data_IF_440135310113
#
_entry.id   IF_440135310113
#
_cell.length_a   1.000
_cell.length_b   1.000
_cell.length_c   1.000
_cell.angle_alpha   90.00
_cell.angle_beta   90.00
_cell.angle_gamma   90.00
#
_symmetry.space_group_name_H-M   'P 1'
#
loop_
_entity.id
_entity.type
_entity.pdbx_description
1 polymer ?
#
# COMPACT_ATOMS: atom_id res chain seq x y z
N UNK A 1 -18.71 -4.06 -27.37
CA UNK A 1 -19.35 -2.95 -28.14
C UNK A 1 -17.94 -2.66 -28.66
N UNK A 2 -17.54 -2.38 -29.84
CA UNK A 2 -16.57 -2.29 -31.08
C UNK A 2 -16.17 -0.59 -31.29
N UNK A 3 -17.78 -0.06 -30.47
CA UNK A 3 -17.56 1.12 -31.04
C UNK A 3 -17.87 2.70 -30.02
N UNK A 4 -17.72 2.16 -28.70
CA UNK A 4 -17.50 3.04 -27.86
C UNK A 4 -15.98 3.61 -27.42
N UNK A 5 -15.36 4.90 -27.85
CA UNK A 5 -14.63 5.36 -27.27
C UNK A 5 -14.17 5.58 -25.83
N UNK A 6 -15.47 5.60 -25.52
CA UNK A 6 -15.47 5.94 -23.61
C UNK A 6 -16.12 4.93 -23.22
N UNK A 7 -15.62 4.27 -21.71
CA UNK A 7 -16.68 3.39 -21.05
C UNK A 7 -16.40 3.95 -19.75
N UNK A 8 -17.76 4.41 -18.63
CA UNK A 8 -17.79 4.10 -17.41
C UNK A 8 -18.50 3.80 -16.93
N UNK A 9 -18.13 3.37 -15.46
CA UNK A 9 -18.05 2.32 -14.66
C UNK A 9 -18.11 2.19 -13.48
N UNK A 10 -18.67 2.01 -12.52
CA UNK A 10 -18.40 1.88 -11.02
C UNK A 10 -17.10 1.30 -10.72
N UNK A 11 -16.62 1.78 -9.58
CA UNK A 11 -15.92 1.61 -8.64
C UNK A 11 -16.96 0.67 -7.27
N UNK A 12 -15.71 0.13 -6.22
CA UNK A 12 -16.08 -0.08 -4.90
C UNK A 12 -17.23 -1.26 -4.61
N UNK A 13 -17.79 -1.04 -5.48
CA UNK A 13 -19.39 -2.03 -5.44
C UNK A 13 -18.55 -3.20 -6.08
N UNK A 14 -18.73 -4.45 -5.41
CA UNK A 14 -18.15 -5.97 -5.71
C UNK A 14 -19.46 -6.92 -5.12
N UNK A 15 -19.26 -8.73 -5.86
CA UNK A 15 -19.81 -9.59 -5.16
C UNK A 15 -18.86 -9.86 -4.52
N UNK A 16 -19.32 -10.80 -3.58
CA UNK A 16 -18.52 -11.86 -2.65
C UNK A 16 -19.00 -12.85 -3.00
N UNK A 17 -17.84 -14.23 -2.65
CA UNK A 17 -17.87 -15.66 -2.94
C UNK A 17 -19.29 -16.18 -2.74
N UNK A 18 -20.13 -15.93 -2.40
CA UNK A 18 -21.35 -16.38 -1.97
C UNK A 18 -22.73 -15.37 -3.35
N UNK A 19 -21.92 -14.53 -3.98
CA UNK A 19 -22.63 -14.01 -4.82
C UNK A 19 -23.82 -12.58 -4.70
N UNK A 20 -23.51 -12.39 -3.03
CA UNK A 20 -24.22 -11.24 -2.91
C UNK A 20 -23.52 -10.00 -3.16
N UNK A 21 -24.04 -8.96 -2.84
CA UNK A 21 -23.53 -7.63 -2.93
C UNK A 21 -22.76 -7.48 -1.94
N UNK A 22 -21.53 -6.82 -2.15
CA UNK A 22 -20.43 -6.20 -1.10
C UNK A 22 -19.49 -5.29 -1.77
N UNK A 23 -18.48 -4.77 -0.74
CA UNK A 23 -17.77 -3.79 -1.50
C UNK A 23 -16.30 -4.12 -1.33
N UNK A 24 -15.18 -3.42 -1.64
CA UNK A 24 -14.17 -3.60 -1.44
C UNK A 24 -12.88 -2.71 -0.19
N UNK A 25 -13.97 -2.34 0.50
CA UNK A 25 -13.52 -1.32 1.77
C UNK A 25 -13.14 -0.29 1.31
N UNK A 26 -12.07 0.15 2.37
CA UNK A 26 -11.14 1.19 2.21
C UNK A 26 -10.15 1.42 0.64
N UNK A 27 -10.34 2.39 -0.27
CA UNK A 27 -9.36 2.74 -1.32
C UNK A 27 -10.12 1.42 -2.40
N UNK A 28 -11.13 0.84 -2.10
CA UNK A 28 -12.42 0.33 -3.34
C UNK A 28 -11.95 0.90 -4.98
N UNK A 29 -12.94 1.83 -4.65
CA UNK A 29 -12.31 2.78 -6.03
C UNK A 29 -10.99 2.57 -7.11
N UNK A 30 -9.72 2.70 -6.10
CA UNK A 30 -8.17 2.97 -6.96
C UNK A 30 -8.25 0.95 -6.85
N UNK A 31 -8.54 -0.03 -6.18
CA UNK A 31 -8.30 -1.06 -6.22
C UNK A 31 -9.11 -1.31 -7.37
N UNK A 32 -10.40 -0.98 -7.25
CA UNK A 32 -11.31 -1.37 -8.85
C UNK A 32 -10.59 -0.99 -10.15
N UNK A 33 -9.99 0.32 -10.30
CA UNK A 33 -9.15 0.59 -11.31
C UNK A 33 -8.09 0.07 -11.76
N UNK A 34 -7.36 -0.61 -10.44
CA UNK A 34 -6.42 -0.92 -10.93
C UNK A 34 -6.55 -2.53 -11.70
N UNK A 35 -7.71 -3.27 -11.14
CA UNK A 35 -7.89 -4.46 -11.52
C UNK A 35 -8.18 -4.32 -12.92
N UNK A 36 -9.26 -3.19 -13.09
CA UNK A 36 -9.56 -3.03 -14.71
C UNK A 36 -8.72 -2.61 -15.40
N UNK A 37 -7.54 -1.52 -14.74
CA UNK A 37 -6.25 -1.83 -15.92
C UNK A 37 -5.50 -2.94 -15.75
N UNK A 38 -5.31 -3.46 -15.14
CA UNK A 38 -4.06 -4.75 -15.14
C UNK A 38 -5.18 -5.75 -16.15
N UNK A 39 -6.77 -5.82 -16.33
CA UNK A 39 -7.58 -6.43 -17.22
C UNK A 39 -7.74 -6.21 -18.04
N UNK A 40 -7.35 -5.25 -18.86
CA UNK A 40 -7.65 -4.61 -19.91
C UNK A 40 -6.33 -3.93 -20.49
N UNK A 41 -5.26 -4.55 -19.92
CA UNK A 41 -3.70 -4.58 -20.09
C UNK A 41 -3.46 -2.37 -20.72
N UNK A 42 -3.82 -1.54 -19.57
CA UNK A 42 -3.91 -0.38 -19.92
C UNK A 42 -2.33 0.06 -20.20
N UNK A 43 -2.26 1.19 -21.06
CA UNK A 43 -0.86 1.43 -20.96
C UNK A 43 -0.42 2.93 -19.63
N UNK A 44 -1.73 3.23 -18.80
CA UNK A 44 -1.36 3.82 -17.54
C UNK A 44 -2.62 3.78 -16.86
N UNK A 45 -2.29 3.62 -15.54
CA UNK A 45 -4.01 3.77 -15.03
C UNK A 45 -3.51 5.22 -14.31
N UNK A 46 -4.58 5.96 -14.31
CA UNK A 46 -4.49 7.29 -13.28
C UNK A 46 -5.83 7.30 -12.21
N UNK A 47 -5.15 7.98 -11.33
CA UNK A 47 -5.85 8.29 -9.74
C UNK A 47 -6.10 9.39 -9.53
N UNK A 48 -7.27 9.86 -9.78
CA UNK A 48 -7.67 11.46 -9.64
C UNK A 48 -8.00 10.98 -8.37
N UNK A 49 -7.53 12.73 -7.47
CA UNK A 49 -7.41 12.51 -5.81
C UNK A 49 -7.47 14.24 -5.45
N UNK A 50 -7.63 14.80 -4.35
CA UNK A 50 -7.82 15.96 -4.12
C UNK A 50 -6.09 16.44 -3.52
N UNK A 51 -5.22 15.91 -4.10
CA UNK A 51 -3.80 15.81 -3.65
C UNK A 51 -2.72 15.36 -4.80
N UNK A 52 -1.88 16.27 -4.79
CA UNK A 52 -1.23 16.15 -5.87
C UNK A 52 0.21 15.42 -6.47
N UNK A 53 -0.01 14.41 -5.81
CA UNK A 53 0.31 13.26 -5.86
C UNK A 53 1.34 12.48 -4.13
N UNK A 54 2.04 11.93 -3.67
CA UNK A 54 2.66 11.57 -2.76
C UNK A 54 3.59 12.22 -2.60
N UNK A 55 3.57 12.97 -1.26
CA UNK A 55 4.52 14.02 -0.90
C UNK A 55 5.94 13.25 0.17
N UNK A 56 7.18 14.08 -0.09
CA UNK A 56 8.34 13.43 0.45
C UNK A 56 8.12 13.41 2.26
N UNK A 57 7.58 14.16 3.08
CA UNK A 57 6.64 14.08 4.02
C UNK A 57 4.77 14.42 4.19
N UNK A 58 4.55 14.28 5.47
CA UNK A 58 3.20 14.55 5.86
C UNK A 58 2.98 16.12 6.30
N UNK A 59 1.92 16.68 4.96
CA UNK A 59 1.85 18.31 5.32
C UNK A 59 1.29 18.42 6.34
N UNK A 60 0.78 17.37 7.44
CA UNK A 60 -0.38 18.01 8.32
C UNK A 60 1.04 17.96 9.79
N UNK A 61 2.25 17.57 9.70
CA UNK A 61 3.07 17.12 10.27
C UNK A 61 4.59 18.16 9.98
N UNK A 62 4.58 18.44 8.67
CA UNK A 62 5.52 19.26 8.43
C UNK A 62 5.19 20.11 7.22
N UNK A 63 5.59 21.21 6.93
CA UNK A 63 4.75 22.72 6.50
C UNK A 63 5.49 22.80 4.94
N UNK A 64 6.73 22.56 5.04
CA UNK A 64 7.16 22.40 3.51
C UNK A 64 7.95 21.25 2.81
N UNK A 65 6.52 20.37 2.59
CA UNK A 65 6.51 18.57 1.68
C UNK A 65 6.79 19.42 0.26
N UNK A 66 7.69 18.75 -0.71
CA UNK A 66 7.09 18.67 -1.85
C UNK A 66 6.93 17.54 -2.41
N UNK A 67 5.97 17.49 -3.17
CA UNK A 67 5.53 15.85 -4.45
C UNK A 67 6.55 15.40 -5.06
N UNK A 68 7.13 13.97 -4.56
CA UNK A 68 7.88 13.18 -5.02
C UNK A 68 7.04 12.46 -6.55
N UNK A 69 8.46 13.11 -7.39
CA UNK A 69 7.41 12.84 -8.53
C UNK A 69 7.62 11.40 -9.01
N UNK A 70 8.70 10.64 -8.92
CA UNK A 70 8.74 9.15 -9.53
C UNK A 70 8.73 7.78 -8.03
N UNK A 71 8.42 7.27 -7.52
CA UNK A 71 8.30 6.02 -6.75
C UNK A 71 8.40 4.84 -7.58
N UNK A 72 9.02 3.58 -7.53
CA UNK A 72 8.69 2.38 -7.72
C UNK A 72 7.87 1.78 -6.78
N UNK A 73 7.13 0.40 -7.52
CA UNK A 73 5.87 -0.16 -6.83
C UNK A 73 6.05 -0.51 -5.07
N UNK A 74 7.16 -0.92 -5.03
CA UNK A 74 7.77 -1.33 -3.57
C UNK A 74 7.80 0.24 -2.56
N UNK A 75 8.28 0.86 -2.99
CA UNK A 75 8.58 2.08 -2.11
C UNK A 75 7.29 2.63 -1.97
N UNK A 76 6.16 3.07 -3.11
CA UNK A 76 4.62 3.56 -3.04
C UNK A 76 3.82 2.67 -1.77
N UNK A 77 4.14 1.36 -2.09
CA UNK A 77 3.12 0.38 -1.10
C UNK A 77 4.13 0.59 0.55
N UNK A 78 5.21 0.75 0.56
CA UNK A 78 5.88 1.08 1.85
C UNK A 78 5.14 2.21 2.57
N UNK A 79 5.51 3.07 1.80
CA UNK A 79 4.39 4.64 1.99
C UNK A 79 3.07 4.63 2.34
N UNK A 80 2.29 3.92 1.52
CA UNK A 80 1.10 3.90 1.64
C UNK A 80 0.73 3.31 3.25
N UNK A 81 1.25 1.81 3.34
CA UNK A 81 1.24 1.35 4.92
C UNK A 81 1.80 2.01 5.98
N UNK A 82 2.78 2.40 6.21
CA UNK A 82 2.96 3.74 6.95
C UNK A 82 2.88 5.27 7.29
N UNK A 83 1.78 4.93 6.32
CA UNK A 83 0.75 6.25 6.37
C UNK A 83 0.65 7.77 5.43
N UNK A 84 1.24 7.37 4.33
CA UNK A 84 0.69 8.19 3.41
C UNK A 84 -0.45 7.57 2.80
N UNK A 85 -1.76 8.32 3.12
CA UNK A 85 -3.29 7.93 3.00
C UNK A 85 -3.64 7.96 1.76
N UNK A 86 -2.89 8.54 0.64
CA UNK A 86 -3.01 8.62 -0.53
C UNK A 86 -3.72 7.49 -1.34
N UNK A 87 -2.76 6.35 -1.04
CA UNK A 87 -3.69 5.54 -1.73
C UNK A 87 -3.06 4.11 -0.94
N UNK A 88 -4.18 3.12 -1.18
CA UNK A 88 -4.33 1.83 -0.34
C UNK A 88 -3.11 0.97 -0.93
N UNK A 89 -2.66 0.00 -0.21
CA UNK A 89 -1.52 -0.26 -0.83
C UNK A 89 -1.95 -1.70 -1.49
N UNK A 90 -3.58 -2.00 -1.42
CA UNK A 90 -3.69 -3.23 -2.57
C UNK A 90 -4.17 -2.80 -3.46
N UNK A 91 -4.22 -1.69 -3.82
CA UNK A 91 -4.58 -1.08 -4.98
C UNK A 91 -3.61 -1.00 -6.51
N UNK A 92 -2.02 -1.06 -5.41
CA UNK A 92 -0.73 -1.05 -6.40
C UNK A 92 -0.99 -2.79 -6.97
N UNK A 93 -0.88 -3.38 -6.52
CA UNK A 93 -0.33 -5.05 -7.06
C UNK A 93 -1.39 -5.36 -8.19
N UNK A 94 -2.29 -5.28 -8.67
CA UNK A 94 -2.71 -5.79 -10.17
C UNK A 94 -2.00 -4.93 -10.87
N UNK A 95 -1.88 -3.74 -10.98
CA UNK A 95 -0.35 -2.70 -11.47
C UNK A 95 0.69 -3.23 -11.95
N UNK A 96 1.14 -3.04 -10.44
CA UNK A 96 2.35 -4.28 -10.07
C UNK A 96 2.99 -5.33 -10.81
N UNK A 97 1.71 -6.00 -11.02
CA UNK A 97 2.13 -7.58 -11.29
C UNK A 97 2.06 -7.58 -13.04
N UNK A 98 1.28 -6.86 -13.74
CA UNK A 98 1.06 -6.36 -15.03
C UNK A 98 2.21 -5.43 -15.36
N UNK A 99 3.32 -4.78 -14.57
CA UNK A 99 4.22 -3.90 -14.78
C UNK A 99 3.13 -2.28 -15.56
N UNK A 100 1.93 -2.10 -15.02
CA UNK A 100 0.73 -1.14 -16.17
C UNK A 100 1.56 0.32 -15.26
N UNK A 101 2.11 1.57 -15.45
CA UNK A 101 2.39 2.66 -14.50
C UNK A 101 1.07 2.87 -13.68
N UNK A 102 1.11 3.60 -12.80
CA UNK A 102 0.03 3.77 -11.70
C UNK A 102 0.48 5.34 -11.65
N UNK A 103 -0.46 6.53 -12.27
CA UNK A 103 -0.05 7.88 -12.22
C UNK A 103 -1.01 8.52 -11.10
N UNK A 104 -0.68 9.25 -9.80
CA UNK A 104 -1.39 9.86 -9.03
C UNK A 104 -1.86 11.28 -9.59
N UNK A 105 -2.65 12.12 -9.17
CA UNK A 105 -3.01 13.51 -9.92
C UNK A 105 -3.85 14.04 -9.06
N UNK A 106 -3.78 15.21 -9.39
CA UNK A 106 -4.69 16.22 -8.49
C UNK A 106 -5.61 16.76 -9.72
N UNK A 107 -7.62 16.15 -8.78
CA UNK A 107 -8.41 16.67 -9.52
C UNK A 107 -8.92 18.27 -9.48
N UNK A 108 -8.43 18.77 -8.87
CA UNK A 108 -8.54 20.36 -8.63
C UNK A 108 -7.51 20.99 -8.79
N UNK A 109 -6.07 20.41 -9.12
CA UNK A 109 -4.95 21.14 -10.05
C UNK A 109 -4.34 20.02 -11.11
N UNK A 110 -5.20 19.80 -12.58
CA UNK A 110 -5.00 19.22 -13.37
C UNK A 110 -3.47 19.41 -14.42
N UNK A 111 -3.46 20.20 -14.03
CA UNK A 111 -1.61 21.19 -14.67
C UNK A 111 -0.88 20.48 -13.54
N UNK A 112 -0.70 19.86 -12.25
CA UNK A 112 0.27 19.15 -11.89
C UNK A 112 0.63 17.98 -12.25
N UNK A 113 2.41 17.39 -12.09
CA UNK A 113 2.35 16.57 -12.27
C UNK A 113 2.22 15.30 -11.48
N UNK A 114 2.18 15.47 -10.60
CA UNK A 114 1.49 13.93 -9.83
C UNK A 114 2.34 13.30 -9.31
N UNK A 115 2.19 12.35 -9.03
CA UNK A 115 3.59 11.16 -8.82
C UNK A 115 3.31 9.60 -9.86
N UNK A 116 4.29 9.64 -10.60
CA UNK A 116 4.21 8.56 -11.07
C UNK A 116 4.73 7.33 -10.37
N UNK A 117 4.21 6.21 -10.35
CA UNK A 117 4.58 4.90 -9.91
C UNK A 117 4.80 4.29 -10.71
N UNK A 118 5.91 3.50 -11.17
CA UNK A 118 6.46 2.53 -11.83
C UNK A 118 7.91 1.64 -11.62
N UNK A 119 7.98 0.79 -12.51
CA UNK A 119 9.18 -0.27 -11.93
C UNK A 119 10.32 0.47 -12.42
N UNK A 120 10.32 1.71 -13.03
CA UNK A 120 11.89 2.10 -13.48
C UNK A 120 12.09 3.42 -12.93
N UNK A 121 11.52 3.59 -11.56
CA UNK A 121 11.87 4.78 -10.84
C UNK A 121 13.48 5.10 -10.42
N UNK A 122 13.88 6.37 -10.51
CA UNK A 122 15.75 6.55 -9.91
C UNK A 122 15.65 6.27 -8.43
N UNK A 123 16.97 5.61 -8.67
CA UNK A 123 17.00 5.26 -6.82
C UNK A 123 17.96 6.27 -6.39
N UNK A 124 16.97 6.95 -6.02
CA UNK A 124 17.52 8.24 -4.86
C UNK A 124 17.80 7.90 -3.43
N UNK A 125 18.89 8.24 -2.84
CA UNK A 125 19.13 7.34 -1.21
C UNK A 125 17.52 7.71 -0.50
N UNK A 126 17.05 8.44 -0.59
CA UNK A 126 15.73 9.11 0.68
C UNK A 126 14.97 9.85 -0.26
N UNK A 127 13.76 9.47 -0.81
CA UNK A 127 12.52 10.55 -1.46
C UNK A 127 11.64 10.58 -0.42
N UNK A 128 11.39 9.60 0.37
CA UNK A 128 10.08 10.64 1.71
C UNK A 128 10.40 9.69 2.39
N UNK A 129 9.58 9.97 3.62
CA UNK A 129 9.45 9.59 5.42
C UNK A 129 7.86 9.52 5.34
N UNK A 130 6.96 8.59 5.71
CA UNK A 130 6.27 7.78 6.44
C UNK A 130 6.38 7.65 7.99
N UNK A 131 5.10 8.45 8.99
CA UNK A 131 4.97 8.31 10.28
C UNK A 131 3.73 7.70 10.25
N UNK A 132 3.29 6.70 11.12
CA UNK A 132 2.12 6.25 11.93
C UNK A 132 1.64 6.60 13.53
N UNK A 133 1.14 7.36 13.75
CA UNK A 133 0.90 7.42 15.42
C UNK A 133 0.29 6.32 16.18
N UNK A 134 0.09 6.60 17.82
CA UNK A 134 -0.53 5.56 17.98
C UNK A 134 -0.46 3.90 17.82
N UNK A 135 0.94 3.76 17.40
CA UNK A 135 1.77 2.58 17.81
C UNK A 135 2.04 1.95 18.76
N UNK A 136 1.49 1.02 19.51
CA UNK A 136 2.08 0.42 20.68
C UNK A 136 3.34 -0.90 19.94
N UNK A 137 4.58 -0.44 20.00
CA UNK A 137 5.52 -1.61 20.23
C UNK A 137 5.75 -2.66 21.03
N UNK A 138 5.70 -3.65 20.59
CA UNK A 138 6.04 -5.07 21.72
C UNK A 138 6.79 -5.69 21.28
N UNK A 139 7.98 -6.10 22.12
CA UNK A 139 9.00 -6.62 21.85
C UNK A 139 8.77 -8.15 23.05
N UNK A 140 8.78 -9.36 22.44
CA UNK A 140 8.12 -10.81 22.62
C UNK A 140 9.52 -11.23 22.91
N UNK A 141 9.83 -11.72 24.01
CA UNK A 141 11.16 -12.71 24.32
C UNK A 141 10.62 -14.13 24.55
N UNK A 142 10.88 -15.36 24.30
CA UNK A 142 11.25 -16.61 24.89
C UNK A 142 11.92 -16.57 25.85
N UNK A 143 11.94 -17.35 26.65
CA UNK A 143 12.71 -17.52 27.59
C UNK A 143 13.22 -18.90 27.92
N UNK A 144 12.65 -19.55 27.17
CA UNK A 144 12.76 -21.22 27.10
C UNK A 144 12.96 -21.88 25.51
N UNK A 145 14.04 -22.36 25.23
CA UNK A 145 14.12 -23.34 23.94
C UNK A 145 12.63 -23.69 23.27
N UNK A 146 12.07 -22.93 22.98
CA UNK A 146 10.41 -23.04 21.85
C UNK A 146 10.99 -23.17 20.62
N UNK A 147 10.69 -24.39 19.85
CA UNK A 147 11.09 -24.05 18.70
C UNK A 147 9.95 -23.17 17.56
N UNK A 148 10.58 -22.35 17.07
CA UNK A 148 10.64 -20.73 16.64
C UNK A 148 8.76 -20.95 15.80
N UNK A 149 8.66 -21.59 15.32
CA UNK A 149 7.30 -21.83 14.03
C UNK A 149 5.95 -22.53 15.58
N UNK A 150 6.29 -22.57 16.42
CA UNK A 150 5.75 -22.98 17.40
C UNK A 150 5.26 -21.52 18.27
N UNK A 151 6.40 -21.49 18.37
CA UNK A 151 6.39 -19.75 19.51
C UNK A 151 5.88 -18.64 18.94
N UNK A 152 5.78 -18.46 17.75
CA UNK A 152 5.45 -17.38 16.91
C UNK A 152 3.47 -17.97 16.79
N UNK A 153 3.45 -19.01 16.46
CA UNK A 153 1.76 -19.42 16.39
C UNK A 153 1.49 -19.27 17.94
N UNK A 154 1.35 -19.16 18.81
CA UNK A 154 1.22 -18.76 20.32
C UNK A 154 0.48 -17.29 20.12
N UNK A 155 1.88 -16.62 19.58
CA UNK A 155 1.93 -15.02 19.20
C UNK A 155 0.75 -14.59 18.40
N UNK A 156 0.88 -15.09 17.32
CA UNK A 156 0.07 -14.59 16.57
C UNK A 156 -1.72 -15.13 17.29
N UNK A 157 -2.09 -16.63 17.16
CA UNK A 157 -3.11 -16.96 17.77
C UNK A 157 -3.55 -15.72 19.13
N UNK A 158 -3.12 -15.64 19.86
CA UNK A 158 -3.13 -14.52 20.79
C UNK A 158 -3.48 -13.31 20.29
N UNK A 159 -2.99 -12.86 19.49
CA UNK A 159 -3.60 -11.27 18.92
C UNK A 159 -4.58 -11.59 17.76
N UNK A 160 -4.86 -12.37 17.47
CA UNK A 160 -5.98 -13.32 16.68
C UNK A 160 -7.46 -13.09 17.44
N UNK A 161 -6.89 -13.87 18.57
CA UNK A 161 -8.13 -14.05 19.68
C UNK A 161 -8.75 -12.97 20.32
N UNK A 162 -8.19 -11.55 20.48
CA UNK A 162 -8.12 -10.51 20.88
C UNK A 162 -8.38 -9.42 19.60
N UNK A 163 -8.73 -10.01 18.45
CA UNK A 163 -8.95 -8.96 17.66
C UNK A 163 -7.85 -8.22 17.25
N UNK A 164 -6.92 -7.99 17.42
CA UNK A 164 -5.63 -6.93 17.95
C UNK A 164 -4.87 -7.43 16.17
N UNK A 165 -5.18 -6.07 15.81
CA UNK A 165 -4.24 -5.83 14.40
C UNK A 165 -3.05 -5.74 14.75
N UNK A 166 -1.76 -7.06 14.35
CA UNK A 166 -0.63 -6.14 13.83
C UNK A 166 -0.24 -6.80 12.91
N UNK A 167 1.25 -5.33 12.63
CA UNK A 167 2.21 -5.46 11.85
C UNK A 167 3.37 -5.51 12.30
N UNK A 168 4.07 -6.92 11.88
CA UNK A 168 5.66 -7.06 12.02
C UNK A 168 6.63 -6.36 11.37
N UNK A 169 7.87 -5.95 11.65
CA UNK A 169 8.46 -5.20 11.48
C UNK A 169 9.77 -5.87 11.63
N UNK A 170 10.03 -7.11 12.18
CA UNK A 170 11.56 -7.70 12.03
C UNK A 170 10.89 -8.71 13.57
N UNK A 171 11.25 -10.15 12.77
CA UNK A 171 11.62 -11.71 13.12
C UNK A 171 12.64 -11.69 13.65
N UNK A 172 13.31 -11.89 14.44
CA UNK A 172 14.44 -12.48 14.33
C UNK A 172 14.65 -13.94 15.24
N UNK A 173 14.75 -15.25 14.66
CA UNK A 173 15.18 -16.01 15.68
C UNK A 173 16.86 -15.95 17.10
N UNK A 174 16.25 -16.04 17.90
CA UNK A 174 18.23 -15.46 18.26
C UNK A 174 18.68 -16.86 18.34
N UNK A 175 19.59 -16.71 17.41
CA UNK A 175 21.10 -17.66 17.44
C UNK A 175 21.43 -17.34 18.83
N UNK A 176 21.31 -18.43 19.41
CA UNK A 176 22.31 -18.53 21.16
C UNK A 176 24.00 -18.91 20.34
N UNK A 177 24.69 -17.74 20.23
CA UNK A 177 25.92 -17.58 19.93
C UNK A 177 25.89 -18.50 21.26
N UNK A 178 26.50 -19.86 21.35
CA UNK A 178 27.23 -20.46 22.38
C UNK A 178 28.54 -20.18 22.14
N UNK A 179 29.20 -19.34 22.86
CA UNK A 179 30.16 -18.98 22.69
C UNK A 179 30.88 -20.01 23.61
N UNK A 180 31.86 -21.10 23.26
CA UNK A 180 32.79 -21.73 23.91
C UNK A 180 34.46 -21.23 23.70
#
# INVERSE_FOLDING_TARGET
NKEAEIYITQGFICRNAYGSIDNLERGGSDYTASLIGAAIQAEEIQIWTDIDGMHNNDPRFVNDTAPVRQLNFDEAAKLAHFGAKILHPACILPAKEKNIPVRLLNALQPSASGTLISDTAEKEAIKAVAAKDNITYVKIKSLHTIPTPHFLSIVFDTFYNYNTPVSYTHLRAHETLANL
#
